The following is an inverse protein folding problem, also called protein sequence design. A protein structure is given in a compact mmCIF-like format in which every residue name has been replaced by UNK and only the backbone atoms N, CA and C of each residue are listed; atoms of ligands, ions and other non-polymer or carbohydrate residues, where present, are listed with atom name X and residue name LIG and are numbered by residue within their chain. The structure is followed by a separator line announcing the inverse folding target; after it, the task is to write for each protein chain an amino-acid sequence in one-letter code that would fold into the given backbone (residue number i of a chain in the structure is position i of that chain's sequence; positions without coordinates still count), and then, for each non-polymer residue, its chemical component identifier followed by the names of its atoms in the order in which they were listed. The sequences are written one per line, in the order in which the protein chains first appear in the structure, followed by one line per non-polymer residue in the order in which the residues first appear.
data_IF_173092075059
#
_entry.id   IF_173092075059
#
_cell.length_a   1.000
_cell.length_b   1.000
_cell.length_c   1.000
_cell.angle_alpha   90.00
_cell.angle_beta   90.00
_cell.angle_gamma   90.00
#
_symmetry.space_group_name_H-M   'P 1'
#
loop_
_entity.id
_entity.type
_entity.pdbx_description
1 polymer ?
#
# COMPACT_ATOMS: atom_id res chain seq x y z
N UNK A 1 -11.22 49.68 -21.52
CA UNK A 1 -10.86 49.16 -20.60
C UNK A 1 -11.23 47.54 -21.14
N UNK A 2 -9.68 47.17 -21.39
CA UNK A 2 -9.30 45.67 -21.55
C UNK A 2 -9.65 45.01 -20.22
N UNK A 3 -10.76 44.43 -20.33
CA UNK A 3 -10.81 42.87 -19.32
C UNK A 3 -10.14 42.11 -19.31
N UNK A 4 -9.24 41.85 -18.59
CA UNK A 4 -8.34 40.70 -18.46
C UNK A 4 -9.42 39.42 -18.10
N UNK A 5 -9.88 38.52 -18.67
CA UNK A 5 -10.62 37.23 -18.67
C UNK A 5 -9.54 36.53 -18.00
N UNK A 6 -8.20 36.39 -18.36
CA UNK A 6 -7.35 35.48 -17.42
C UNK A 6 -7.29 35.73 -16.11
N UNK A 7 -7.82 36.50 -15.60
CA UNK A 7 -8.35 36.61 -14.27
C UNK A 7 -9.26 35.93 -13.98
N UNK A 8 -10.50 35.81 -15.01
CA UNK A 8 -12.09 34.88 -14.82
C UNK A 8 -11.79 33.46 -14.54
N UNK A 9 -10.74 32.82 -14.07
CA UNK A 9 -10.77 31.73 -12.93
C UNK A 9 -12.14 31.97 -12.16
N UNK A 10 -13.15 31.25 -12.62
CA UNK A 10 -13.90 31.48 -11.39
C UNK A 10 -13.44 30.82 -9.49
N UNK A 11 -13.88 31.55 -8.87
CA UNK A 11 -13.68 30.57 -7.50
C UNK A 11 -13.84 29.13 -7.44
N UNK A 12 -14.82 28.32 -8.06
CA UNK A 12 -15.16 27.24 -8.23
C UNK A 12 -14.17 26.29 -9.22
N UNK A 13 -13.50 27.56 -10.14
CA UNK A 13 -12.49 26.88 -10.85
C UNK A 13 -11.42 26.10 -10.39
N UNK A 14 -10.79 27.43 -9.67
CA UNK A 14 -9.75 27.49 -8.77
C UNK A 14 -10.03 26.15 -7.62
N UNK A 15 -10.93 26.43 -6.88
CA UNK A 15 -11.62 25.14 -5.61
C UNK A 15 -11.82 23.83 -6.89
N UNK A 16 -12.02 23.71 -7.94
CA UNK A 16 -11.57 22.48 -8.44
C UNK A 16 -10.35 21.98 -8.87
N UNK A 17 -9.25 23.05 -9.25
CA UNK A 17 -7.94 22.71 -9.74
C UNK A 17 -7.51 22.58 -7.75
N UNK A 18 -7.88 22.94 -7.03
CA UNK A 18 -6.74 22.78 -5.93
C UNK A 18 -7.36 21.08 -5.19
N UNK A 19 -8.85 20.97 -5.46
CA UNK A 19 -9.09 20.03 -5.06
C UNK A 19 -8.76 18.51 -5.66
N UNK A 20 -8.07 18.80 -7.09
CA UNK A 20 -7.47 17.93 -7.76
C UNK A 20 -6.01 17.86 -7.36
N UNK A 21 -5.42 18.92 -6.74
CA UNK A 21 -3.97 19.23 -6.68
C UNK A 21 -3.80 18.47 -4.89
N UNK A 22 -4.86 18.58 -3.89
CA UNK A 22 -5.24 18.03 -3.23
C UNK A 22 -4.91 15.90 -3.44
N UNK A 23 -5.94 15.78 -3.85
CA UNK A 23 -5.81 14.15 -4.44
C UNK A 23 -4.79 13.71 -4.96
N UNK A 24 -4.18 14.41 -5.91
CA UNK A 24 -2.80 14.12 -6.34
C UNK A 24 -1.82 13.90 -5.36
N UNK A 25 -1.85 14.85 -4.39
CA UNK A 25 -1.04 15.14 -3.32
C UNK A 25 -1.26 13.48 -2.21
N UNK A 26 -2.19 13.20 -1.94
CA UNK A 26 -3.24 12.54 -1.46
C UNK A 26 -2.59 10.85 -1.86
N UNK A 27 -2.66 10.51 -3.00
CA UNK A 27 -2.24 9.23 -4.07
C UNK A 27 -1.03 9.14 -3.29
N UNK A 28 0.08 10.76 -3.68
CA UNK A 28 1.90 9.86 -3.84
C UNK A 28 1.86 9.59 -2.22
N UNK A 29 1.15 10.52 -1.32
CA UNK A 29 1.76 10.32 0.17
C UNK A 29 1.12 8.40 0.92
N UNK A 30 0.16 8.54 0.26
CA UNK A 30 -0.59 7.08 0.33
C UNK A 30 -0.43 5.80 -0.30
N UNK A 31 0.64 6.28 -1.09
CA UNK A 31 1.62 5.26 -2.23
C UNK A 31 3.25 5.08 -0.97
N UNK A 32 3.49 6.11 -0.50
CA UNK A 32 4.59 6.56 0.22
C UNK A 32 4.36 5.07 1.45
N UNK A 33 3.48 5.06 1.92
CA UNK A 33 2.69 4.66 3.09
C UNK A 33 2.73 3.11 2.95
N UNK A 34 1.91 2.86 1.81
CA UNK A 34 2.25 1.43 0.97
C UNK A 34 3.37 0.65 1.06
N UNK A 35 3.89 1.47 0.31
CA UNK A 35 5.29 0.93 -0.20
C UNK A 35 6.61 0.55 1.27
N UNK A 36 6.55 1.26 2.01
CA UNK A 36 6.88 1.33 3.66
C UNK A 36 5.93 0.44 4.46
N UNK A 37 4.97 -0.04 4.13
CA UNK A 37 4.45 -1.22 4.97
C UNK A 37 5.04 -2.27 5.35
N UNK A 38 5.06 -2.32 6.85
CA UNK A 38 5.35 -3.97 7.16
C UNK A 38 4.56 -4.39 8.53
N UNK A 39 4.89 -5.64 8.51
CA UNK A 39 3.60 -6.56 9.62
C UNK A 39 4.33 -7.57 10.22
N UNK A 40 4.49 -7.88 11.65
CA UNK A 40 5.09 -8.82 12.20
C UNK A 40 3.84 -10.01 12.65
N UNK A 41 4.72 -11.35 12.13
CA UNK A 41 4.26 -12.44 12.07
C UNK A 41 5.52 -13.34 13.36
N UNK A 42 5.04 -14.08 13.97
CA UNK A 42 5.74 -14.97 15.18
C UNK A 42 7.08 -14.15 15.21
N UNK A 43 7.40 -12.90 15.46
CA UNK A 43 8.52 -12.43 15.48
C UNK A 43 9.52 -12.43 14.50
N UNK A 44 8.90 -12.27 12.81
CA UNK A 44 9.47 -11.95 11.52
C UNK A 44 9.05 -10.66 11.47
N UNK A 45 9.74 -9.78 10.94
CA UNK A 45 8.70 -8.74 10.12
C UNK A 45 9.11 -9.13 8.33
N UNK A 46 7.43 -8.73 7.94
CA UNK A 46 7.58 -9.02 6.65
C UNK A 46 7.39 -7.54 5.73
N UNK A 47 7.61 -7.50 4.92
CA UNK A 47 7.13 -6.62 3.73
C UNK A 47 5.91 -6.82 3.39
N UNK A 48 4.87 -5.69 3.90
CA UNK A 48 3.25 -5.28 3.19
C UNK A 48 3.09 -4.99 2.05
N UNK A 49 3.69 -4.21 1.41
CA UNK A 49 3.58 -3.62 0.22
C UNK A 49 2.75 -4.50 -0.66
N UNK A 50 2.28 -4.05 -1.99
CA UNK A 50 1.77 -4.60 -3.20
C UNK A 50 2.54 -5.48 -3.79
N UNK A 51 3.71 -5.53 -3.64
CA UNK A 51 4.86 -6.72 -4.58
C UNK A 51 5.05 -7.99 -3.65
N UNK A 52 5.44 -7.45 -2.57
CA UNK A 52 5.65 -8.79 -1.53
C UNK A 52 4.13 -9.52 -1.44
N UNK A 53 2.95 -8.31 -0.71
CA UNK A 53 1.69 -9.34 -0.93
C UNK A 53 1.48 -10.07 -1.90
N UNK A 54 1.61 -9.67 -3.54
CA UNK A 54 1.66 -10.70 -4.50
C UNK A 54 2.35 -11.75 -4.70
N UNK A 55 3.56 -11.89 -4.29
CA UNK A 55 4.91 -13.08 -3.81
C UNK A 55 3.87 -14.05 -2.56
N UNK A 56 3.56 -13.35 -1.89
CA UNK A 56 3.19 -14.03 -0.95
C UNK A 56 1.58 -14.74 -1.21
N UNK A 57 0.80 -14.08 -1.70
CA UNK A 57 -0.23 -14.96 -2.72
C UNK A 57 0.30 -15.77 -3.49
N UNK A 58 1.39 -15.73 -4.41
CA UNK A 58 1.42 -16.77 -5.20
C UNK A 58 2.08 -18.00 -4.64
N UNK A 59 3.03 -17.80 -3.61
CA UNK A 59 3.56 -19.15 -3.07
C UNK A 59 2.53 -19.58 -2.24
N UNK A 60 1.51 -18.84 -1.52
CA UNK A 60 0.04 -20.06 -1.07
C UNK A 60 -0.66 -20.28 -2.20
N UNK A 61 -1.03 -19.89 -3.06
CA UNK A 61 -2.03 -20.44 -4.38
C UNK A 61 -1.09 -22.03 -4.51
N UNK A 62 0.24 -21.72 -4.93
CA UNK A 62 0.98 -23.12 -4.87
C UNK A 62 1.43 -24.03 -4.53
N UNK A 63 1.39 -23.90 -2.94
CA UNK A 63 1.51 -24.74 -1.96
C UNK A 63 0.17 -26.16 -1.53
N UNK A 64 0.73 -27.50 -1.53
CA UNK A 64 -0.25 -28.51 -0.82
C UNK A 64 -0.70 -28.23 -0.10
N UNK A 65 0.30 -27.92 1.30
CA UNK A 65 0.07 -27.73 2.99
C UNK A 65 0.53 -26.63 3.27
N UNK A 66 -0.36 -25.79 4.27
CA UNK A 66 -0.05 -24.49 4.68
C UNK A 66 1.67 -25.02 6.20
N UNK A 67 1.87 -26.17 6.19
CA UNK A 67 3.24 -26.67 6.56
C UNK A 67 4.40 -26.69 5.86
N UNK A 68 3.88 -26.36 4.69
CA UNK A 68 5.31 -26.46 3.60
C UNK A 68 5.84 -25.08 3.67
N UNK A 69 6.79 -25.27 3.21
CA UNK A 69 8.04 -24.06 3.90
C UNK A 69 8.87 -23.68 2.43
N UNK A 70 9.17 -22.59 2.52
CA UNK A 70 10.13 -21.69 1.36
C UNK A 70 11.26 -20.67 1.78
N UNK A 71 11.91 -20.27 1.38
CA UNK A 71 13.18 -19.31 1.48
C UNK A 71 11.88 -17.56 1.31
N UNK A 72 12.66 -16.84 2.15
CA UNK A 72 11.87 -15.60 2.17
C UNK A 72 12.63 -14.79 2.86
N UNK A 73 12.37 -13.73 1.73
CA UNK A 73 13.43 -12.21 2.39
C UNK A 73 12.74 -11.41 3.31
N UNK A 74 12.85 -11.08 4.25
CA UNK A 74 12.02 -10.14 5.19
C UNK A 74 12.51 -8.80 5.11
N UNK A 75 11.35 -8.08 5.36
CA UNK A 75 11.66 -6.42 5.07
C UNK A 75 13.27 -6.17 5.69
N UNK A 76 13.87 -6.73 6.51
CA UNK A 76 15.29 -5.89 7.09
C UNK A 76 16.14 -7.30 6.18
N UNK A 77 16.25 -7.60 5.33
CA UNK A 77 17.04 -8.17 4.01
C UNK A 77 17.49 -9.56 4.36
N UNK A 78 17.04 -10.03 5.61
CA UNK A 78 17.57 -11.40 5.93
C UNK A 78 16.82 -12.18 5.12
N UNK A 79 17.27 -13.17 4.79
CA UNK A 79 16.75 -14.61 4.54
C UNK A 79 16.74 -15.77 5.25
N UNK A 80 14.84 -16.06 5.47
CA UNK A 80 14.53 -17.03 6.02
C UNK A 80 13.83 -18.41 6.15
N UNK A 81 13.66 -18.74 6.60
CA UNK A 81 12.70 -20.35 6.18
C UNK A 81 11.30 -19.98 6.24
N UNK A 82 10.23 -19.61 6.20
CA UNK A 82 8.91 -19.51 6.67
C UNK A 82 8.33 -20.18 6.41
N UNK A 83 6.42 -20.92 6.84
CA UNK A 83 5.96 -21.49 6.59
C UNK A 83 4.70 -20.83 5.72
N UNK A 84 4.00 -21.40 4.65
CA UNK A 84 2.87 -21.14 4.27
C UNK A 84 1.91 -20.42 4.78
N UNK A 85 1.78 -21.27 6.10
CA UNK A 85 0.72 -20.44 7.32
C UNK A 85 1.26 -18.87 7.78
N UNK A 86 2.24 -18.39 7.95
CA UNK A 86 3.10 -17.57 8.25
C UNK A 86 3.18 -16.35 7.25
N UNK A 87 3.15 -17.05 5.81
CA UNK A 87 2.85 -15.88 4.77
C UNK A 87 1.36 -15.79 4.45
N UNK A 88 0.60 -16.35 4.87
CA UNK A 88 -0.85 -16.45 4.94
C UNK A 88 -1.44 -15.24 5.93
N UNK A 89 -1.13 -15.60 7.50
CA UNK A 89 -1.14 -14.90 7.95
C UNK A 89 -0.46 -12.86 8.01
N UNK A 90 1.03 -12.81 7.39
CA UNK A 90 1.45 -11.99 7.44
C UNK A 90 0.24 -11.27 6.02
N UNK A 91 -0.32 -11.83 4.63
CA UNK A 91 -1.11 -11.32 3.60
C UNK A 91 -2.30 -10.92 3.95
N UNK A 92 -2.68 -11.33 5.59
CA UNK A 92 -3.85 -11.34 5.85
C UNK A 92 -3.01 -9.88 6.51
N UNK A 93 -3.03 -9.14 7.52
CA UNK A 93 -2.27 -8.49 8.61
C UNK A 93 -1.92 -7.34 7.33
N UNK A 94 -1.34 -7.72 6.22
CA UNK A 94 -0.69 -6.37 5.28
C UNK A 94 -1.83 -5.99 4.13
N UNK A 95 -3.03 -6.82 4.04
CA UNK A 95 -4.28 -6.46 3.21
C UNK A 95 -5.34 -5.67 4.08
N UNK A 96 -4.72 -6.17 5.24
CA UNK A 96 -6.37 -5.18 6.08
C UNK A 96 -5.01 -3.68 6.41
N UNK A 97 -4.08 -3.98 6.59
CA UNK A 97 -3.35 -2.26 7.19
C UNK A 97 -3.03 -1.57 5.93
N UNK A 98 -3.19 -2.05 4.71
CA UNK A 98 -3.41 -1.58 3.06
C UNK A 98 -4.83 -0.82 2.81
N UNK A 99 -5.70 -1.70 3.57
CA UNK A 99 -6.73 -1.28 3.64
C UNK A 99 -7.09 -0.15 3.96
N UNK A 100 -6.79 -0.11 5.15
CA UNK A 100 -7.02 1.02 6.22
C UNK A 100 -6.21 2.25 5.85
N UNK A 101 -5.29 2.11 5.16
CA UNK A 101 -4.34 3.40 4.28
C UNK A 101 -5.06 4.37 3.26
N UNK A 102 -6.02 2.80 2.29
CA UNK A 102 -6.42 3.45 1.27
C UNK A 102 -7.88 4.13 1.28
N UNK A 103 -8.25 4.09 2.81
CA UNK A 103 -9.14 4.85 3.17
C UNK A 103 -9.11 5.96 4.31
N UNK A 104 -7.59 6.05 4.45
CA UNK A 104 -7.42 7.38 5.58
C UNK A 104 -7.49 8.31 5.01
N UNK A 105 -7.88 9.67 5.21
CA UNK A 105 -7.18 10.71 4.96
C UNK A 105 -7.68 11.09 3.38
N UNK A 106 -8.87 10.38 2.72
CA UNK A 106 -9.26 10.31 1.09
C UNK A 106 -9.75 11.61 0.93
N UNK A 107 -9.45 12.76 0.31
CA UNK A 107 -9.91 13.78 -0.10
C UNK A 107 -11.15 13.27 -0.87
N UNK A 108 -12.41 14.10 -0.77
CA UNK A 108 -13.80 13.86 -0.92
C UNK A 108 -13.89 14.34 -2.75
#
# INVERSE_FOLDING_TARGET
MSIDWSQAITSERRAAEQALADYEAWKVERQERVDALVVEVDGLVFDGNEISTRRMADVIAAADDLADATEWTLADNRVVVVTVRQLKQALRLSTASRTAIWNDGRPA
#
